data_IF_010138269810
#
_entry.id   IF_010138269810
#
_cell.length_a   1.000
_cell.length_b   1.000
_cell.length_c   1.000
_cell.angle_alpha   90.00
_cell.angle_beta   90.00
_cell.angle_gamma   90.00
#
_symmetry.space_group_name_H-M   'P 1'
#
loop_
_entity.id
_entity.type
_entity.pdbx_description
1 polymer ?
#
# COMPACT_ATOMS: atom_id res chain seq x y z
N UNK A 1 8.25 -5.72 5.58
CA UNK A 1 8.99 -3.88 5.69
C UNK A 1 10.19 -3.91 5.88
N UNK A 2 11.04 -3.52 5.05
CA UNK A 2 12.61 -3.23 5.45
C UNK A 2 13.34 -2.40 5.75
N UNK A 3 14.42 -2.18 6.55
CA UNK A 3 15.12 -0.89 7.27
C UNK A 3 15.36 0.08 6.16
N UNK A 4 15.58 -0.49 4.99
CA UNK A 4 16.35 0.60 3.65
C UNK A 4 15.06 0.89 3.19
N UNK A 5 13.65 0.01 3.23
CA UNK A 5 12.01 1.08 2.39
C UNK A 5 12.22 2.00 3.40
N UNK A 6 11.89 1.68 4.51
CA UNK A 6 12.02 2.83 5.92
C UNK A 6 12.58 4.20 5.61
N UNK A 7 13.84 3.72 5.48
CA UNK A 7 14.64 5.52 5.52
C UNK A 7 14.41 5.80 4.55
N UNK A 8 14.80 5.04 3.13
CA UNK A 8 14.74 6.14 2.02
C UNK A 8 13.03 6.37 1.23
N UNK A 9 12.19 5.87 1.62
CA UNK A 9 10.67 6.33 1.25
C UNK A 9 10.61 7.26 2.17
N UNK A 10 10.74 6.84 3.60
CA UNK A 10 10.36 8.08 4.85
C UNK A 10 11.14 9.63 4.22
N UNK A 11 12.35 9.41 3.49
CA UNK A 11 13.00 10.74 3.33
C UNK A 11 12.51 11.43 1.94
N UNK A 12 12.35 10.72 0.93
CA UNK A 12 11.52 10.66 -0.23
C UNK A 12 10.18 11.67 0.41
N UNK A 13 9.37 11.52 1.15
CA UNK A 13 7.82 11.65 1.94
C UNK A 13 8.22 12.66 2.56
N UNK A 14 9.11 12.97 2.99
CA UNK A 14 10.05 14.16 3.71
C UNK A 14 10.30 15.27 2.13
N UNK A 15 11.18 15.07 1.59
CA UNK A 15 11.23 16.17 0.54
C UNK A 15 9.93 16.09 0.21
N UNK A 16 9.14 15.57 -0.31
CA UNK A 16 8.15 15.52 -1.09
C UNK A 16 7.13 16.48 -0.05
N UNK A 17 6.82 16.21 0.89
CA UNK A 17 6.25 17.03 1.99
C UNK A 17 6.28 18.56 1.76
N UNK A 18 7.90 19.19 2.23
CA UNK A 18 8.40 20.16 2.82
C UNK A 18 8.23 20.97 0.96
N UNK A 19 8.21 20.30 -0.22
CA UNK A 19 8.34 21.09 -1.42
C UNK A 19 6.48 21.04 -1.79
N UNK A 20 5.80 20.04 -0.80
CA UNK A 20 4.35 20.19 -1.80
C UNK A 20 3.55 19.68 -2.74
N UNK A 21 4.69 18.65 -3.24
CA UNK A 21 4.98 17.65 -4.48
C UNK A 21 4.34 15.71 -3.91
N UNK A 22 3.91 15.74 -2.63
CA UNK A 22 3.69 14.47 -1.94
C UNK A 22 2.29 13.79 -2.62
N UNK A 23 1.42 14.88 -3.00
CA UNK A 23 0.27 13.89 -4.29
C UNK A 23 0.74 13.56 -5.01
N UNK A 24 1.41 14.52 -5.74
CA UNK A 24 2.50 14.16 -7.45
C UNK A 24 3.54 12.86 -7.20
N UNK A 25 4.39 13.02 -6.24
CA UNK A 25 5.02 11.78 -6.37
C UNK A 25 4.64 10.35 -5.76
N UNK A 26 3.64 10.24 -4.42
CA UNK A 26 2.93 9.48 -4.39
C UNK A 26 2.45 9.18 -5.76
N UNK A 27 1.84 9.53 -6.54
CA UNK A 27 0.91 9.19 -7.86
C UNK A 27 1.74 8.66 -8.51
N UNK A 28 2.93 9.16 -8.75
CA UNK A 28 3.66 8.58 -10.00
C UNK A 28 5.00 7.43 -9.39
N UNK A 29 5.00 6.98 -7.89
CA UNK A 29 5.72 6.34 -7.23
C UNK A 29 4.26 4.95 -7.33
N UNK A 30 3.17 5.05 -7.10
CA UNK A 30 2.42 4.17 -7.64
C UNK A 30 2.16 3.80 -9.01
N UNK A 31 2.24 4.71 -9.99
CA UNK A 31 2.02 3.77 -11.56
C UNK A 31 3.50 3.18 -11.89
N UNK A 32 4.66 3.89 -11.05
CA UNK A 32 5.76 3.64 -11.56
C UNK A 32 5.84 2.03 -11.11
N UNK A 33 5.77 1.72 -9.78
CA UNK A 33 5.57 0.43 -9.30
C UNK A 33 4.78 -0.74 -10.07
N UNK A 34 3.69 -0.29 -10.11
CA UNK A 34 2.65 -0.79 -10.81
C UNK A 34 3.42 -1.43 -12.52
N UNK A 35 3.66 -0.71 -13.42
CA UNK A 35 4.82 -0.45 -14.12
C UNK A 35 6.20 -2.12 -13.93
N UNK A 36 6.50 -1.40 -12.98
CA UNK A 36 7.76 -2.41 -12.67
C UNK A 36 7.06 -3.40 -11.96
N UNK A 37 6.14 -3.85 -11.54
CA UNK A 37 5.53 -5.64 -11.53
C UNK A 37 5.27 -6.17 -12.80
N UNK A 38 4.65 -5.13 -13.61
CA UNK A 38 4.39 -6.45 -15.32
C UNK A 38 5.63 -6.42 -15.71
N UNK A 39 7.01 -5.32 -15.45
CA UNK A 39 8.09 -5.82 -16.30
C UNK A 39 9.41 -6.26 -15.01
N UNK A 40 9.31 -7.35 -14.46
CA UNK A 40 9.91 -8.15 -13.63
C UNK A 40 11.47 -7.92 -14.35
N UNK A 41 11.65 -8.02 -15.11
CA UNK A 41 12.70 -8.05 -16.46
C UNK A 41 13.52 -6.74 -15.83
N UNK A 42 13.10 -5.78 -15.89
CA UNK A 42 13.90 -4.65 -15.75
C UNK A 42 14.30 -4.32 -14.83
N UNK A 43 13.64 -4.63 -13.77
CA UNK A 43 14.01 -4.89 -12.08
C UNK A 43 15.17 -5.85 -12.16
N UNK A 44 15.44 -6.91 -12.47
CA UNK A 44 16.36 -7.79 -12.38
C UNK A 44 17.71 -7.19 -13.67
N UNK A 45 16.95 -6.57 -14.74
CA UNK A 45 18.31 -5.74 -15.37
C UNK A 45 18.68 -4.41 -14.50
N UNK A 46 18.79 -3.79 -13.72
CA UNK A 46 18.72 -2.80 -12.42
C UNK A 46 19.59 -3.22 -11.59
N UNK A 47 19.48 -4.67 -11.25
CA UNK A 47 20.17 -5.32 -10.02
C UNK A 47 21.63 -5.85 -10.68
N UNK A 48 21.26 -6.36 -11.66
CA UNK A 48 22.29 -6.92 -11.91
C UNK A 48 24.12 -6.97 -12.55
N UNK A 49 24.60 -7.56 -11.23
CA UNK A 49 26.49 -6.75 -11.57
C UNK A 49 27.07 -7.13 -12.46
N UNK A 50 26.40 -7.09 -13.35
CA UNK A 50 28.00 -7.58 -14.76
C UNK A 50 27.54 -6.72 -15.49
N UNK A 51 26.32 -5.62 -15.34
CA UNK A 51 26.22 -3.99 -16.41
C UNK A 51 26.90 -3.52 -15.40
N UNK A 52 27.46 -2.37 -16.21
CA UNK A 52 28.23 -0.86 -15.06
C UNK A 52 27.06 -0.75 -14.87
N UNK A 53 27.51 0.24 -13.63
CA UNK A 53 26.56 1.08 -12.90
C UNK A 53 26.15 2.27 -13.94
N UNK A 54 27.25 2.96 -14.24
CA UNK A 54 27.20 3.76 -15.54
C UNK A 54 26.09 3.80 -16.37
N UNK A 55 26.15 2.22 -16.99
CA UNK A 55 25.09 1.72 -18.22
C UNK A 55 23.71 1.65 -17.45
N UNK A 56 23.40 1.41 -16.20
CA UNK A 56 21.97 0.84 -15.79
C UNK A 56 21.35 2.46 -15.07
N UNK A 57 22.25 3.19 -14.81
CA UNK A 57 21.91 4.43 -15.30
C UNK A 57 21.44 5.13 -16.17
N UNK A 58 22.15 5.20 -16.94
CA UNK A 58 21.58 5.73 -18.70
C UNK A 58 20.65 4.77 -19.12
N UNK A 59 20.14 3.67 -18.80
CA UNK A 59 18.86 3.20 -19.17
C UNK A 59 18.10 3.94 -18.46
N UNK A 60 17.83 3.98 -17.30
CA UNK A 60 16.89 4.53 -15.97
C UNK A 60 16.91 6.12 -16.92
N UNK A 61 17.66 6.83 -17.16
CA UNK A 61 17.16 8.26 -17.54
C UNK A 61 16.64 8.17 -18.95
N UNK A 62 16.99 7.03 -20.20
CA UNK A 62 16.42 7.22 -21.20
C UNK A 62 15.00 6.67 -20.90
N UNK A 63 14.65 5.69 -20.08
CA UNK A 63 13.25 4.80 -19.67
C UNK A 63 12.01 5.95 -18.91
N UNK A 64 12.87 6.79 -18.08
CA UNK A 64 12.19 7.96 -17.08
C UNK A 64 12.33 9.00 -17.39
N UNK A 65 13.27 9.61 -17.97
CA UNK A 65 13.87 10.74 -18.01
C UNK A 65 12.91 11.49 -18.77
N UNK A 66 12.47 12.81 -18.47
CA UNK A 66 11.25 13.86 -18.49
C UNK A 66 9.94 13.24 -18.91
N UNK A 67 9.82 12.19 -17.87
CA UNK A 67 8.23 11.14 -17.91
C UNK A 67 7.86 11.46 -16.33
N UNK A 68 9.01 11.83 -15.37
CA UNK A 68 8.49 11.68 -14.16
C UNK A 68 9.17 12.90 -13.51
N UNK A 69 8.99 13.53 -12.30
CA UNK A 69 9.28 14.28 -11.92
C UNK A 69 11.42 14.00 -11.12
N UNK A 70 12.28 15.43 -11.42
CA UNK A 70 13.07 14.69 -11.08
C UNK A 70 13.86 14.56 -9.66
N UNK A 71 13.02 14.18 -8.64
CA UNK A 71 12.74 14.08 -7.56
C UNK A 71 12.99 12.70 -7.42
N UNK A 72 11.66 11.83 -8.12
CA UNK A 72 11.22 10.21 -8.30
C UNK A 72 12.64 9.50 -9.22
N UNK A 73 12.97 10.52 -10.57
CA UNK A 73 14.09 10.39 -10.74
C UNK A 73 15.22 10.05 -9.98
N UNK A 74 15.78 10.68 -9.99
CA UNK A 74 17.11 10.95 -8.41
C UNK A 74 16.88 9.71 -7.57
N UNK A 75 16.03 9.57 -6.63
CA UNK A 75 15.34 8.65 -6.29
C UNK A 75 15.84 7.00 -6.90
N UNK A 76 15.21 7.04 -7.90
CA UNK A 76 15.47 5.80 -8.69
C UNK A 76 17.30 6.22 -8.68
N UNK A 77 17.82 6.77 -8.93
CA UNK A 77 19.23 6.65 -9.28
C UNK A 77 19.92 6.36 -8.36
N UNK A 78 19.40 6.60 -7.10
CA UNK A 78 20.30 6.12 -5.71
C UNK A 78 19.94 4.93 -5.32
N UNK A 79 18.92 4.25 -5.66
CA UNK A 79 18.65 2.81 -5.70
C UNK A 79 19.54 2.05 -6.28
N UNK A 80 19.99 2.20 -7.36
CA UNK A 80 20.42 1.94 -8.43
C UNK A 80 21.92 1.80 -7.90
N UNK A 81 22.36 2.74 -7.76
CA UNK A 81 23.61 3.02 -7.26
C UNK A 81 24.09 2.09 -6.11
N UNK A 82 23.40 2.18 -4.85
CA UNK A 82 23.46 1.08 -4.30
C UNK A 82 23.29 0.03 -4.26
N UNK A 83 22.58 -0.70 -5.68
CA UNK A 83 22.47 -2.29 -5.88
C UNK A 83 20.86 -2.71 -5.30
N UNK A 84 20.08 -1.65 -4.84
CA UNK A 84 19.20 -1.69 -4.08
C UNK A 84 17.76 -1.25 -4.75
N UNK A 85 17.39 -1.73 -6.27
CA UNK A 85 16.51 -1.12 -6.68
C UNK A 85 15.46 -2.01 -6.45
N UNK A 86 15.63 -3.08 -6.00
CA UNK A 86 13.94 -3.77 -5.70
C UNK A 86 13.48 -3.54 -4.44
N UNK A 87 13.96 -2.81 -3.84
CA UNK A 87 13.67 -1.93 -2.22
C UNK A 87 12.79 -0.90 -3.04
N UNK A 88 12.63 -0.12 -4.15
CA UNK A 88 11.33 0.59 -4.51
C UNK A 88 9.88 0.18 -3.84
N UNK A 89 9.57 -1.15 -4.18
CA UNK A 89 8.50 -1.70 -3.64
C UNK A 89 7.73 -1.27 -2.21
N UNK A 90 9.02 -1.55 -1.41
CA UNK A 90 9.16 -1.12 0.32
C UNK A 90 9.25 0.29 0.05
N UNK A 91 9.87 0.93 -0.23
CA UNK A 91 10.06 2.31 -0.11
C UNK A 91 8.48 3.14 -0.52
N UNK A 92 7.96 2.67 -1.47
CA UNK A 92 6.86 3.24 -1.58
C UNK A 92 5.43 2.43 -0.54
N UNK A 93 5.48 1.41 -0.04
CA UNK A 93 4.67 1.16 0.93
C UNK A 93 4.86 2.31 2.33
N UNK A 94 6.39 2.69 2.29
CA UNK A 94 6.15 3.22 3.63
C UNK A 94 6.28 4.64 3.43
N UNK A 95 6.29 5.54 1.99
CA UNK A 95 6.08 6.76 1.58
C UNK A 95 4.10 6.62 1.58
N UNK A 96 3.86 5.88 1.18
CA UNK A 96 2.16 5.91 1.29
C UNK A 96 1.59 5.51 2.78
N UNK A 97 2.24 4.88 3.67
CA UNK A 97 1.67 5.06 4.95
C UNK A 97 1.79 6.50 5.65
N UNK A 98 3.12 6.95 5.36
CA UNK A 98 3.42 8.54 6.16
C UNK A 98 2.49 9.49 5.43
N UNK A 99 2.31 9.37 3.99
CA UNK A 99 1.39 10.66 3.14
C UNK A 99 -0.16 9.98 3.83
N UNK A 100 -1.01 8.59 4.17
CA UNK A 100 -1.85 8.44 4.59
C UNK A 100 -2.15 9.09 6.12
N UNK A 101 -1.20 8.72 7.25
CA UNK A 101 -1.01 9.69 8.16
C UNK A 101 -0.95 11.19 7.89
N UNK A 102 -0.31 11.64 7.37
CA UNK A 102 -0.12 13.38 7.20
C UNK A 102 -1.93 13.83 6.62
N UNK A 103 -2.03 13.05 5.89
CA UNK A 103 -3.68 13.41 5.31
C UNK A 103 -4.63 12.83 5.71
N UNK A 104 -4.51 12.10 7.00
CA UNK A 104 -5.55 11.48 7.67
C UNK A 104 -6.51 10.53 7.14
N UNK A 105 -5.83 9.94 6.19
CA UNK A 105 -6.49 8.35 5.58
C UNK A 105 -6.49 7.51 6.19
N UNK A 106 -7.36 6.55 6.03
CA UNK A 106 -7.29 5.16 7.40
C UNK A 106 -7.78 4.25 5.92
N UNK A 107 -6.36 3.04 6.25
CA UNK A 107 -6.70 2.32 4.99
C UNK A 107 -7.71 0.92 5.88
N UNK A 108 -8.81 0.55 5.03
CA UNK A 108 -9.51 -0.56 5.52
C UNK A 108 -9.74 -1.34 5.10
N UNK A 109 -9.03 -2.20 5.21
CA UNK A 109 -10.00 -3.71 4.26
C UNK A 109 -10.96 -4.60 4.55
N UNK A 110 -11.84 -4.74 3.92
CA UNK A 110 -13.15 -5.57 3.91
C UNK A 110 -13.15 -6.37 3.27
N UNK A 111 -13.03 -7.89 4.75
CA UNK A 111 -13.47 -9.19 3.64
C UNK A 111 -14.91 -9.50 4.13
N UNK A 112 -15.21 -10.28 2.75
CA UNK A 112 -16.40 -10.82 2.43
C UNK A 112 -16.37 -11.71 1.88
N UNK A 113 -17.80 -12.57 1.83
CA UNK A 113 -17.66 -14.10 1.26
C UNK A 113 -17.93 -13.85 -0.60
N UNK A 114 -18.88 -12.47 -0.74
CA UNK A 114 -19.02 -12.56 -1.73
C UNK A 114 -18.31 -11.15 -2.61
N UNK A 115 -17.98 -10.22 -3.70
CA UNK A 115 -17.68 -9.49 -4.40
C UNK A 115 -19.22 -8.43 -3.63
N UNK A 116 -18.20 -6.98 -3.50
CA UNK A 116 -19.45 -6.24 -3.20
C UNK A 116 -19.24 -5.20 -4.25
N UNK A 117 -20.64 -4.73 -4.67
CA UNK A 117 -20.89 -3.90 -5.80
C UNK A 117 -20.28 -2.67 -5.35
N UNK A 118 -20.21 -1.68 -6.45
CA UNK A 118 -20.15 -0.27 -6.28
C UNK A 118 -20.27 0.53 -4.95
N UNK A 119 -21.89 0.03 -5.21
CA UNK A 119 -22.70 0.94 -4.44
C UNK A 119 -22.66 0.32 -3.02
N UNK A 120 -22.67 -0.73 -2.48
CA UNK A 120 -22.65 -1.19 -1.45
C UNK A 120 -21.27 -0.90 -0.82
N UNK A 121 -19.84 -0.75 -1.45
CA UNK A 121 -18.80 -0.09 -1.31
C UNK A 121 -18.77 1.12 -0.59
N UNK A 122 -19.57 1.86 -1.52
CA UNK A 122 -19.93 3.26 -1.37
C UNK A 122 -20.52 3.50 -0.19
N UNK A 123 -21.49 3.24 0.32
CA UNK A 123 -22.23 3.06 1.38
C UNK A 123 -21.54 2.69 2.67
N UNK A 124 -20.24 1.53 2.90
CA UNK A 124 -19.58 1.10 3.81
C UNK A 124 -18.57 1.98 3.86
N UNK A 125 -18.06 2.64 2.80
CA UNK A 125 -16.95 3.68 3.11
C UNK A 125 -17.67 4.78 3.73
N UNK A 126 -18.90 5.03 3.42
CA UNK A 126 -19.67 6.97 4.01
C UNK A 126 -19.65 6.24 5.73
N UNK A 127 -19.74 4.80 6.17
CA UNK A 127 -20.30 4.65 7.50
C UNK A 127 -19.43 4.92 8.26
N UNK A 128 -18.16 4.02 7.34
CA UNK A 128 -17.15 4.18 8.05
C UNK A 128 -16.40 5.60 8.33
N UNK A 129 -16.05 6.12 7.31
CA UNK A 129 -15.25 7.83 7.76
C UNK A 129 -16.57 8.39 8.41
N UNK A 130 -18.23 8.67 8.57
CA UNK A 130 -18.62 9.03 9.84
C UNK A 130 -18.20 8.35 11.38
N UNK A 131 -18.07 7.38 11.09
CA UNK A 131 -17.59 6.45 12.67
C UNK A 131 -16.34 6.95 12.51
N UNK A 132 -15.16 7.38 11.77
CA UNK A 132 -14.07 7.09 12.19
C UNK A 132 -13.22 8.53 12.19
N UNK A 133 -14.36 9.72 11.89
CA UNK A 133 -14.21 10.96 11.46
C UNK A 133 -12.74 11.11 10.40
N UNK A 134 -12.33 10.58 9.73
CA UNK A 134 -11.28 10.57 8.76
C UNK A 134 -11.60 9.71 7.24
N UNK A 135 -10.84 10.39 6.42
CA UNK A 135 -10.85 9.64 5.33
C UNK A 135 -10.37 8.16 5.05
N UNK A 136 -11.61 7.39 4.47
CA UNK A 136 -11.25 6.22 4.16
C UNK A 136 -11.07 5.48 3.03
N UNK A 137 -9.42 4.97 2.83
CA UNK A 137 -9.72 3.86 1.49
C UNK A 137 -9.86 2.88 1.69
N UNK A 138 -11.03 2.45 0.88
CA UNK A 138 -11.65 1.25 1.51
C UNK A 138 -10.73 0.04 0.31
N UNK A 139 -10.57 -0.98 1.33
CA UNK A 139 -10.13 -2.49 -0.01
C UNK A 139 -11.26 -3.47 0.38
N UNK A 140 -11.62 -4.08 -0.85
CA UNK A 140 -12.38 -5.23 -0.54
C UNK A 140 -11.75 -6.70 -1.15
N UNK A 141 -11.89 -7.56 0.19
CA UNK A 141 -11.14 -8.78 -0.98
C UNK A 141 -11.99 -10.01 -0.40
N UNK A 142 -12.25 -10.76 -0.96
CA UNK A 142 -12.75 -12.23 -1.23
C UNK A 142 -12.57 -13.29 0.48
N UNK A 143 -13.01 -13.20 1.20
CA UNK A 143 -12.44 -14.72 1.65
C UNK A 143 -13.77 -15.80 1.91
N UNK A 144 -13.67 -16.54 1.45
CA UNK A 144 -14.25 -17.43 0.92
C UNK A 144 -14.47 -18.63 2.51
N UNK A 145 -13.41 -18.78 2.94
CA UNK A 145 -13.96 -19.25 4.76
C UNK A 145 -14.64 -18.86 5.60
N UNK A 146 -15.03 -17.27 5.21
CA UNK A 146 -16.42 -16.83 6.10
C UNK A 146 -17.67 -17.54 5.67
N UNK A 147 -18.63 -17.55 6.37
CA UNK A 147 -19.92 -18.04 6.34
C UNK A 147 -20.70 -17.11 6.10
N UNK A 148 -20.55 -15.39 6.32
CA UNK A 148 -21.07 -14.37 5.99
C UNK A 148 -20.91 -13.29 6.75
N UNK A 149 -21.33 -12.02 6.47
CA UNK A 149 -20.99 -10.77 6.88
C UNK A 149 -19.78 -10.61 6.46
N UNK A 150 -19.23 -9.30 7.06
CA UNK A 150 -18.32 -8.16 6.63
C UNK A 150 -17.39 -8.12 8.18
N UNK A 151 -15.89 -8.71 7.65
CA UNK A 151 -14.92 -8.41 8.71
C UNK A 151 -13.99 -7.35 8.01
N UNK A 152 -13.67 -6.45 9.23
CA UNK A 152 -12.63 -5.33 9.05
C UNK A 152 -11.72 -5.26 9.52
N UNK A 153 -10.49 -4.77 8.80
CA UNK A 153 -9.08 -4.87 9.22
C UNK A 153 -8.49 -3.79 8.68
N UNK A 154 -8.15 -2.50 10.30
CA UNK A 154 -7.43 -1.44 9.83
C UNK A 154 -6.63 -1.40 10.98
N UNK A 155 -5.65 -0.92 10.15
CA UNK A 155 -3.91 -0.61 10.99
C UNK A 155 -3.73 -2.12 12.13
N UNK A 156 -3.89 -3.32 11.57
CA UNK A 156 -3.35 -4.63 12.96
C UNK A 156 -5.03 -4.95 13.47
N UNK A 157 -5.73 -3.73 14.04
CA UNK A 157 -6.60 -4.19 14.42
C UNK A 157 -8.19 -4.99 13.65
N UNK A 158 -8.48 -6.08 14.12
CA UNK A 158 -9.61 -6.76 13.39
C UNK A 158 -11.11 -6.22 14.30
N UNK A 159 -11.87 -5.72 12.78
CA UNK A 159 -13.46 -5.92 13.94
C UNK A 159 -14.12 -6.93 13.05
N UNK A 160 -14.40 -7.80 13.37
CA UNK A 160 -14.96 -9.14 13.05
C UNK A 160 -16.83 -9.23 13.10
N UNK A 161 -17.06 -8.53 12.42
CA UNK A 161 -18.76 -8.29 12.16
C UNK A 161 -19.32 -9.81 11.79
N UNK A 162 -18.85 -11.12 11.06
CA UNK A 162 -18.89 -12.13 10.40
C UNK A 162 -19.64 -13.00 11.45
N UNK A 163 -21.09 -13.49 10.46
CA UNK A 163 -21.83 -14.59 11.10
C UNK A 163 -21.50 -15.37 11.87
N UNK A 164 -20.37 -16.10 11.25
CA UNK A 164 -19.13 -16.97 12.73
C UNK A 164 -19.02 -16.20 13.62
N UNK A 165 -18.64 -15.41 13.83
CA UNK A 165 -17.81 -14.90 15.20
C UNK A 165 -19.57 -14.79 15.96
N UNK A 166 -20.47 -14.00 15.10
CA UNK A 166 -21.63 -13.72 16.01
C UNK A 166 -22.43 -15.20 16.12
N UNK A 167 -22.42 -16.36 15.48
CA UNK A 167 -22.56 -17.69 16.04
C UNK A 167 -21.46 -18.19 16.78
N UNK A 168 -20.73 -17.96 17.06
CA UNK A 168 -19.71 -18.64 18.19
C UNK A 168 -19.17 -17.87 19.27
N UNK A 169 -19.96 -16.29 19.51
CA UNK A 169 -20.83 -16.00 20.51
C UNK A 169 -21.75 -16.06 20.83
N UNK A 170 -22.60 -16.27 20.57
CA UNK A 170 -23.98 -17.01 21.01
C UNK A 170 -23.71 -18.04 21.21
N UNK A 171 -22.81 -19.33 20.76
CA UNK A 171 -22.03 -21.03 21.81
C UNK A 171 -21.56 -20.68 22.58
N UNK A 172 -20.54 -19.25 22.88
CA UNK A 172 -19.92 -19.17 23.87
C UNK A 172 -20.77 -19.06 24.80
N UNK A 173 -21.71 -18.15 24.76
CA UNK A 173 -22.96 -17.88 25.49
C UNK A 173 -24.10 -18.94 26.17
N UNK A 174 -24.33 -19.81 25.26
CA UNK A 174 -24.89 -20.48 25.95
C UNK A 174 -24.90 -22.20 26.37
N UNK A 175 -22.89 -22.24 26.15
CA UNK A 175 -22.43 -23.44 26.65
C UNK A 175 -21.27 -23.25 27.64
N UNK A 176 -21.20 -21.79 27.72
CA UNK A 176 -20.33 -21.61 28.63
C UNK A 176 -20.53 -20.44 30.18
N UNK A 177 -21.84 -21.09 30.07
CA UNK A 177 -22.99 -20.94 31.54
C UNK A 177 -23.05 -22.20 32.46
N UNK A 178 -22.13 -23.74 31.66
CA UNK A 178 -21.94 -24.40 32.77
C UNK A 178 -20.42 -24.56 33.31
N UNK A 179 -20.34 -23.98 34.36
CA UNK A 179 -19.15 -24.31 35.32
C UNK A 179 -19.60 -23.72 36.76
#
# INVERSE_FOLDING_TARGET
>A
MTEIGKAYGGALFQLAREEGLDETIGAQLKVLCEALREDPDYVRLMMTPTLKKSKRLEILGESFGGKIHEYVLNFLSILVENGTFEEIFACREEYQKLYNKAHGIVTVVAYTVIELDDELQGKLREKLEKTLGKTVELQCRIDRSMLGGVRLEMEGERLDGSVKSRLDGIRAALFGAKA
#
